data_IF_847389719546
#
_entry.id   IF_847389719546
#
_cell.length_a   1.000
_cell.length_b   1.000
_cell.length_c   1.000
_cell.angle_alpha   90.00
_cell.angle_beta   90.00
_cell.angle_gamma   90.00
#
_symmetry.space_group_name_H-M   'P 1'
#
loop_
_entity.id
_entity.type
_entity.pdbx_description
1 polymer ?
#
# COMPACT_ATOMS: atom_id res chain seq x y z
N UNK A 1 -22.52 4.46 15.84
CA UNK A 1 -22.01 4.98 15.00
C UNK A 1 -22.98 5.20 13.46
N UNK A 2 -22.23 6.35 13.04
CA UNK A 2 -23.12 6.36 12.01
C UNK A 2 -22.33 6.27 10.87
N UNK A 3 -23.32 5.44 10.00
CA UNK A 3 -22.66 4.45 8.90
C UNK A 3 -23.53 5.16 7.98
N UNK A 4 -22.83 5.03 6.55
CA UNK A 4 -23.32 5.39 5.35
C UNK A 4 -23.66 4.10 4.44
N UNK A 5 -24.42 4.51 3.72
CA UNK A 5 -25.05 3.32 2.53
C UNK A 5 -24.31 3.75 1.01
N UNK A 6 -23.40 2.66 0.80
CA UNK A 6 -22.87 2.85 -0.36
C UNK A 6 -23.70 1.91 -1.42
N UNK A 7 -24.11 2.72 -2.61
CA UNK A 7 -24.56 1.77 -3.50
C UNK A 7 -23.75 1.17 -4.44
N UNK A 8 -23.39 -0.49 -4.81
CA UNK A 8 -22.76 -1.40 -5.41
C UNK A 8 -23.44 -0.96 -7.00
N UNK A 9 -22.00 -1.48 -7.92
CA UNK A 9 -22.71 -1.66 -8.84
C UNK A 9 -21.57 -2.49 -9.63
N UNK A 10 -22.50 -3.06 -10.53
CA UNK A 10 -21.56 -4.27 -11.23
C UNK A 10 -21.44 -3.56 -13.07
N UNK A 11 -20.08 -4.11 -13.30
CA UNK A 11 -19.80 -3.90 -15.09
C UNK A 11 -19.45 -5.27 -15.14
N UNK A 12 -20.25 -5.87 -16.49
CA UNK A 12 -20.37 -7.07 -16.58
C UNK A 12 -19.10 -7.10 -18.20
N UNK A 13 -17.93 -7.53 -18.16
CA UNK A 13 -17.27 -7.89 -19.38
C UNK A 13 -17.83 -8.70 -20.10
N UNK A 14 -17.99 -8.37 -21.11
CA UNK A 14 -18.54 -9.94 -22.07
C UNK A 14 -17.56 -10.80 -22.40
N UNK A 15 -17.53 -11.79 -22.72
CA UNK A 15 -16.48 -13.12 -23.30
C UNK A 15 -15.94 -12.50 -24.67
N UNK A 16 -16.95 -12.24 -25.60
CA UNK A 16 -16.41 -11.82 -26.75
C UNK A 16 -15.46 -10.57 -26.51
N UNK A 17 -15.55 -9.30 -25.61
CA UNK A 17 -14.99 -8.47 -25.42
C UNK A 17 -13.45 -9.11 -25.36
N UNK A 18 -12.98 -9.87 -23.96
CA UNK A 18 -12.12 -10.49 -23.41
C UNK A 18 -11.33 -10.97 -24.50
N UNK A 19 -11.74 -12.11 -25.09
CA UNK A 19 -11.70 -12.75 -26.43
C UNK A 19 -11.14 -11.50 -27.66
N UNK A 20 -11.66 -10.59 -28.12
CA UNK A 20 -11.19 -9.98 -29.23
C UNK A 20 -9.74 -9.52 -28.53
N UNK A 21 -9.19 -8.80 -27.50
CA UNK A 21 -8.00 -8.00 -26.84
C UNK A 21 -7.32 -9.65 -27.25
N UNK A 22 -5.91 -8.68 -27.60
CA UNK A 22 -4.61 -9.76 -28.04
C UNK A 22 -4.07 -10.54 -26.39
N UNK A 23 -2.99 -11.54 -26.39
CA UNK A 23 -2.41 -12.18 -25.53
C UNK A 23 -1.76 -11.26 -24.56
N UNK A 24 -1.10 -10.43 -25.19
CA UNK A 24 -0.27 -8.73 -24.75
C UNK A 24 -1.54 -8.58 -23.69
N UNK A 25 -2.76 -7.67 -24.22
CA UNK A 25 -3.53 -6.94 -24.18
C UNK A 25 -4.46 -7.44 -22.87
N UNK A 26 -4.96 -8.85 -22.96
CA UNK A 26 -5.60 -9.23 -22.07
C UNK A 26 -4.42 -9.75 -20.67
N UNK A 27 -3.55 -10.09 -20.96
CA UNK A 27 -3.10 -9.85 -20.20
C UNK A 27 -2.56 -8.53 -18.68
N UNK A 28 -1.98 -7.55 -19.92
CA UNK A 28 -2.20 -6.68 -18.93
C UNK A 28 -3.10 -5.90 -17.82
N UNK A 29 -4.66 -6.33 -18.59
CA UNK A 29 -5.89 -6.28 -18.22
C UNK A 29 -5.92 -6.43 -16.83
N UNK A 30 -5.64 -7.96 -16.82
CA UNK A 30 -5.52 -8.55 -15.44
C UNK A 30 -4.57 -8.54 -14.38
N UNK A 31 -3.62 -8.01 -14.89
CA UNK A 31 -2.25 -7.48 -14.17
C UNK A 31 -2.51 -6.12 -13.70
N UNK A 32 -2.86 -5.36 -13.86
CA UNK A 32 -3.34 -4.25 -13.87
C UNK A 32 -4.58 -4.03 -12.64
N UNK A 33 -5.73 -5.10 -12.61
CA UNK A 33 -6.63 -5.56 -12.07
C UNK A 33 -6.13 -5.83 -10.60
N UNK A 34 -5.16 -6.61 -10.85
CA UNK A 34 -4.54 -7.71 -9.44
C UNK A 34 -3.47 -6.31 -8.84
N UNK A 35 -2.63 -5.92 -9.32
CA UNK A 35 -1.77 -4.42 -8.93
C UNK A 35 -3.05 -3.73 -8.38
N UNK A 36 -4.02 -2.62 -8.53
CA UNK A 36 -5.00 -2.06 -8.21
C UNK A 36 -5.55 -3.07 -7.11
N UNK A 37 -5.64 -4.04 -7.02
CA UNK A 37 -6.39 -4.68 -6.02
C UNK A 37 -5.99 -4.78 -4.58
N UNK A 38 -4.58 -5.15 -4.40
CA UNK A 38 -3.56 -5.57 -3.73
C UNK A 38 -3.25 -3.68 -2.84
N UNK A 39 -2.97 -2.84 -4.11
CA UNK A 39 -2.57 -1.37 -3.32
C UNK A 39 -3.66 -0.74 -2.92
N UNK A 40 -5.15 -0.74 -3.21
CA UNK A 40 -5.98 0.11 -2.91
C UNK A 40 -6.42 -0.80 -1.62
N UNK A 41 -6.42 -2.24 -0.83
CA UNK A 41 -6.13 -2.88 -0.28
C UNK A 41 -5.31 -2.12 1.01
N UNK A 42 -3.94 -2.59 0.39
CA UNK A 42 -2.92 -2.13 1.54
C UNK A 42 -3.25 -0.22 1.55
N UNK A 43 -3.55 0.76 0.58
CA UNK A 43 -4.28 2.45 0.91
C UNK A 43 -5.34 1.76 2.16
N UNK A 44 -6.15 1.46 2.38
CA UNK A 44 -7.13 0.79 3.23
C UNK A 44 -6.87 0.50 4.25
N UNK A 45 -5.71 -0.19 4.65
CA UNK A 45 -5.54 -0.99 5.89
C UNK A 45 -4.19 0.12 6.31
N UNK A 46 -3.44 0.41 5.52
CA UNK A 46 -2.32 1.97 6.25
C UNK A 46 -3.80 3.02 6.85
N UNK A 47 -4.64 3.42 6.41
CA UNK A 47 -5.26 4.75 6.77
C UNK A 47 -6.12 3.59 7.90
N UNK A 48 -6.45 2.41 8.13
CA UNK A 48 -6.88 2.24 8.96
C UNK A 48 -5.96 1.48 10.35
N UNK A 49 -4.92 1.50 9.92
CA UNK A 49 -3.61 1.55 11.12
C UNK A 49 -3.13 2.72 11.71
N UNK A 50 -3.62 3.80 10.94
CA UNK A 50 -3.06 4.86 11.85
C UNK A 50 -3.77 4.95 13.04
N UNK A 51 -3.22 5.66 14.07
CA UNK A 51 -3.63 6.02 15.53
C UNK A 51 -4.72 7.44 15.60
N UNK A 52 -5.80 6.87 16.42
CA UNK A 52 -6.92 7.69 16.03
C UNK A 52 -7.40 8.12 17.37
N UNK A 53 -7.09 7.89 18.96
CA UNK A 53 -7.22 7.98 19.94
C UNK A 53 -6.16 8.91 20.73
N UNK A 54 -6.49 9.93 21.65
CA UNK A 54 -5.57 11.09 22.18
C UNK A 54 -4.92 9.95 23.60
N UNK A 55 -4.60 8.71 23.67
CA UNK A 55 -4.05 7.55 24.49
C UNK A 55 -2.62 7.73 24.06
N UNK A 56 -1.88 8.46 25.02
CA UNK A 56 -0.01 8.52 24.39
C UNK A 56 0.73 7.23 25.74
N UNK A 57 0.08 6.41 26.09
CA UNK A 57 1.38 5.51 26.96
C UNK A 57 1.98 4.60 25.72
N UNK A 58 2.81 3.98 26.02
CA UNK A 58 3.98 3.66 24.58
C UNK A 58 3.87 2.49 24.92
N UNK A 59 2.81 1.76 25.69
CA UNK A 59 1.95 0.37 25.84
C UNK A 59 1.34 0.49 24.78
N UNK A 60 0.43 1.93 24.06
CA UNK A 60 -0.43 2.07 23.50
C UNK A 60 0.02 2.06 22.02
N UNK A 61 0.79 3.03 22.01
CA UNK A 61 1.16 4.00 20.68
C UNK A 61 2.07 2.72 20.17
N UNK A 62 3.13 2.35 20.71
CA UNK A 62 4.61 2.07 19.85
C UNK A 62 4.01 0.82 19.17
N UNK A 63 2.94 -0.09 19.81
CA UNK A 63 2.27 -1.41 18.97
C UNK A 63 1.61 -0.93 17.34
N UNK A 64 0.80 -0.09 17.62
CA UNK A 64 -0.53 0.67 17.06
C UNK A 64 0.95 1.47 15.67
N UNK A 65 1.68 1.96 16.11
CA UNK A 65 2.36 2.88 15.29
C UNK A 65 3.42 1.74 14.30
N UNK A 66 4.26 0.43 15.05
CA UNK A 66 4.84 -0.43 14.65
C UNK A 66 3.94 -0.81 13.49
N UNK A 67 2.41 -1.72 13.63
CA UNK A 67 1.74 -2.12 12.77
C UNK A 67 1.66 -1.34 11.25
N UNK A 68 1.04 0.02 11.80
CA UNK A 68 1.05 1.28 10.70
C UNK A 68 1.87 0.75 9.85
N UNK A 69 3.48 0.97 10.30
CA UNK A 69 4.44 1.37 9.72
C UNK A 69 4.91 -0.26 8.66
N UNK A 70 4.37 -1.49 9.28
CA UNK A 70 4.88 -2.28 8.88
C UNK A 70 3.60 -2.67 7.53
N UNK A 71 2.49 -2.00 7.63
CA UNK A 71 1.75 -1.85 6.57
C UNK A 71 2.00 -1.10 5.46
N UNK A 72 2.88 0.22 5.54
CA UNK A 72 3.49 0.98 4.49
C UNK A 72 4.65 0.45 4.07
N UNK A 73 5.38 -0.21 4.77
CA UNK A 73 6.24 -0.97 3.96
C UNK A 73 5.97 -2.06 3.02
N UNK A 74 4.95 -3.01 3.75
CA UNK A 74 4.33 -3.39 2.68
C UNK A 74 3.76 -3.24 1.32
N UNK A 75 3.24 -1.89 1.29
CA UNK A 75 2.79 -0.79 0.41
C UNK A 75 4.05 -0.87 -0.62
N UNK A 76 4.67 0.18 0.24
CA UNK A 76 5.87 1.06 -0.68
C UNK A 76 6.58 -0.11 -1.42
N UNK A 77 6.74 -1.73 -0.94
CA UNK A 77 7.14 -2.99 -1.62
C UNK A 77 6.40 -3.54 -2.26
N UNK A 78 5.16 -3.02 -2.74
CA UNK A 78 4.30 -3.06 -3.72
C UNK A 78 4.32 -2.03 -4.88
N UNK A 79 4.31 -1.09 -4.25
CA UNK A 79 4.76 0.15 -4.95
C UNK A 79 5.57 -0.27 -6.28
N UNK A 80 6.51 -0.55 -5.77
CA UNK A 80 8.07 -0.90 -6.86
C UNK A 80 7.88 -2.18 -7.37
N UNK A 81 7.13 -3.55 -6.95
CA UNK A 81 6.73 -4.46 -8.18
C UNK A 81 5.64 -4.10 -9.03
N UNK A 82 4.89 -3.05 -8.93
CA UNK A 82 3.68 -2.41 -9.40
C UNK A 82 4.58 -1.80 -10.12
N UNK A 83 5.59 -0.86 -10.18
CA UNK A 83 6.09 0.15 -11.17
C UNK A 83 7.35 -0.79 -12.18
N UNK A 84 7.94 -1.75 -11.55
CA UNK A 84 9.04 -2.62 -12.57
C UNK A 84 7.79 -3.42 -13.21
N UNK A 85 6.92 -3.76 -13.41
CA UNK A 85 5.91 -4.14 -13.93
C UNK A 85 4.97 -3.23 -15.09
N UNK A 86 4.87 -2.13 -14.30
CA UNK A 86 4.27 -1.26 -15.46
C UNK A 86 5.41 -1.30 -16.70
N UNK A 87 6.61 -0.96 -16.14
CA UNK A 87 7.92 -0.96 -17.15
C UNK A 87 8.18 -2.02 -18.27
N UNK A 88 7.14 -3.71 -18.03
CA UNK A 88 7.86 -4.35 -18.97
C UNK A 88 6.73 -4.10 -20.15
N UNK A 89 7.77 -4.55 -21.49
CA UNK A 89 7.40 -4.63 -22.55
C UNK A 89 6.24 -4.60 -22.91
N UNK A 90 5.13 -5.45 -22.49
CA UNK A 90 3.99 -5.81 -22.71
C UNK A 90 2.96 -4.90 -22.15
N UNK A 91 3.24 -4.91 -20.62
CA UNK A 91 2.41 -3.49 -20.16
C UNK A 91 2.35 -2.31 -20.92
N UNK A 92 3.71 -1.69 -21.01
CA UNK A 92 3.91 -0.64 -21.62
C UNK A 92 4.01 -0.21 -22.93
N UNK A 93 3.86 -1.35 -24.07
CA UNK A 93 2.98 -1.64 -25.20
C UNK A 93 1.73 -1.43 -25.01
N UNK A 94 0.50 -2.11 -24.24
CA UNK A 94 -0.43 -1.67 -23.79
C UNK A 94 -0.57 -0.36 -23.49
N UNK A 95 -0.38 -0.08 -22.57
CA UNK A 95 -0.33 1.56 -22.19
C UNK A 95 -0.53 2.35 -23.02
N UNK A 96 0.71 2.50 -24.15
CA UNK A 96 0.94 3.09 -24.70
C UNK A 96 0.17 3.34 -26.07
N UNK A 97 -0.43 2.45 -26.73
CA UNK A 97 -1.23 2.22 -27.95
C UNK A 97 -2.79 1.78 -27.76
N UNK A 98 -3.07 1.59 -26.33
CA UNK A 98 -4.41 1.52 -26.27
C UNK A 98 -5.31 2.37 -25.02
N UNK A 99 -3.92 2.58 -23.94
CA UNK A 99 -4.99 3.28 -22.76
C UNK A 99 -4.60 4.48 -22.73
N UNK A 100 -3.48 4.77 -22.83
CA UNK A 100 -3.23 6.80 -22.81
C UNK A 100 -3.68 7.22 -23.47
N UNK A 101 -3.32 7.08 -24.76
CA UNK A 101 -4.10 7.77 -26.13
C UNK A 101 -5.38 8.28 -25.91
N UNK A 102 -6.28 7.56 -24.89
CA UNK A 102 -7.84 7.60 -24.35
C UNK A 102 -7.97 8.32 -22.97
N UNK A 103 -6.80 8.78 -22.28
CA UNK A 103 -6.58 9.91 -21.59
C UNK A 103 -6.68 10.95 -21.67
N UNK A 104 -7.22 12.26 -20.96
CA UNK A 104 -7.05 13.33 -21.87
C UNK A 104 -5.80 14.01 -21.04
N UNK A 105 -4.99 13.29 -19.79
CA UNK A 105 -3.59 13.44 -19.05
C UNK A 105 -2.81 12.36 -18.80
N UNK A 106 -2.70 11.25 -19.63
CA UNK A 106 -2.59 9.69 -19.37
C UNK A 106 -1.11 9.96 -19.12
N UNK A 107 -0.41 10.58 -20.40
CA UNK A 107 0.78 10.89 -20.42
C UNK A 107 1.54 11.43 -19.22
N UNK A 108 1.18 12.55 -18.94
CA UNK A 108 1.49 13.33 -17.86
C UNK A 108 1.71 12.94 -16.37
N UNK A 109 0.42 11.96 -16.26
CA UNK A 109 0.05 11.18 -15.04
C UNK A 109 1.41 9.96 -14.86
N UNK A 110 1.80 9.10 -16.23
CA UNK A 110 2.67 8.27 -15.73
C UNK A 110 3.89 8.56 -15.79
N UNK A 111 4.18 9.91 -16.37
CA UNK A 111 5.40 11.07 -16.50
C UNK A 111 5.68 11.17 -14.37
N UNK A 112 4.35 12.05 -13.98
CA UNK A 112 4.74 12.18 -12.60
C UNK A 112 4.79 11.25 -11.86
N UNK A 113 4.12 9.82 -11.40
CA UNK A 113 4.37 8.81 -11.27
C UNK A 113 6.03 8.11 -11.31
N UNK A 114 6.53 8.04 -12.37
CA UNK A 114 7.65 7.75 -12.77
C UNK A 114 8.71 8.54 -12.21
N UNK A 115 8.48 9.89 -11.98
CA UNK A 115 9.22 11.01 -11.30
C UNK A 115 9.10 11.08 -9.70
N UNK A 116 7.89 10.87 -9.39
CA UNK A 116 7.75 10.06 -7.99
C UNK A 116 8.58 9.11 -7.27
N UNK A 117 8.53 8.10 -8.01
CA UNK A 117 9.09 6.96 -7.70
C UNK A 117 10.94 7.25 -8.00
N UNK A 118 11.15 7.95 -9.05
CA UNK A 118 12.58 7.41 -9.23
C UNK A 118 13.34 8.62 -8.34
N UNK A 119 12.73 9.85 -7.87
CA UNK A 119 12.85 10.29 -6.57
C UNK A 119 12.96 9.79 -5.88
N UNK A 120 12.40 9.12 -5.49
CA UNK A 120 12.25 7.93 -4.02
C UNK A 120 13.20 6.59 -3.89
N UNK A 121 14.46 6.90 -3.98
CA UNK A 121 15.57 6.30 -4.25
C UNK A 121 15.64 4.66 -2.75
N UNK A 122 15.45 5.35 -1.76
CA UNK A 122 15.02 4.68 -0.85
C UNK A 122 14.06 3.52 -0.85
N UNK A 123 13.28 3.51 -1.71
CA UNK A 123 11.83 2.38 -2.50
C UNK A 123 12.77 1.20 -2.42
N UNK A 124 13.57 0.83 -3.47
CA UNK A 124 14.62 -0.28 -3.28
C UNK A 124 14.99 -1.22 -2.72
N UNK A 125 15.91 -0.19 -1.65
CA UNK A 125 16.04 -0.96 -0.75
C UNK A 125 15.42 -1.32 0.16
N UNK A 126 13.94 -0.46 0.52
CA UNK A 126 13.16 -0.72 1.13
C UNK A 126 12.13 -2.05 1.42
N UNK A 127 12.31 -2.25 -0.47
CA UNK A 127 11.94 -3.60 -0.76
C UNK A 127 12.34 -4.72 -0.93
N UNK A 128 13.85 -4.46 -0.82
CA UNK A 128 14.89 -5.42 -0.90
C UNK A 128 15.60 -5.98 0.85
N UNK A 129 15.28 -4.95 1.58
CA UNK A 129 15.70 -5.46 2.89
C UNK A 129 14.30 -5.86 3.47
N UNK A 130 13.74 -5.43 4.09
CA UNK A 130 12.81 -6.08 4.67
C UNK A 130 11.32 -5.74 4.68
N UNK A 131 10.87 -5.42 3.20
CA UNK A 131 9.73 -5.56 2.49
C UNK A 131 8.99 -6.73 2.50
N UNK A 132 9.93 -7.75 2.03
CA UNK A 132 9.77 -8.86 1.44
C UNK A 132 11.02 -10.26 1.96
N UNK A 133 11.85 -9.64 2.67
CA UNK A 133 13.03 -10.14 3.33
C UNK A 133 13.37 -10.19 4.79
N UNK A 134 13.75 -11.16 5.46
CA UNK A 134 14.20 -10.53 6.33
C UNK A 134 16.05 -10.22 6.38
N UNK A 135 16.47 -8.79 6.81
CA UNK A 135 18.08 -8.70 6.39
C UNK A 135 18.61 -9.32 6.79
N UNK A 136 19.67 -9.52 6.06
CA UNK A 136 21.24 -10.39 6.64
C UNK A 136 22.05 -9.76 7.66
N UNK A 137 22.63 -10.70 8.55
CA UNK A 137 23.51 -10.37 9.86
C UNK A 137 24.28 -9.36 9.63
N UNK A 138 24.78 -9.06 8.44
CA UNK A 138 25.74 -7.99 7.98
C UNK A 138 25.38 -6.47 7.73
N UNK A 139 23.78 -6.43 7.55
CA UNK A 139 23.18 -5.53 7.38
C UNK A 139 22.54 -5.00 8.21
N UNK A 140 22.07 -5.55 9.38
CA UNK A 140 21.44 -5.57 10.62
C UNK A 140 22.78 -4.99 11.84
N UNK A 141 23.68 -5.98 11.70
CA UNK A 141 25.00 -5.80 12.73
C UNK A 141 25.07 -4.20 13.29
N UNK A 142 24.75 -3.26 12.10
CA UNK A 142 25.46 -1.88 13.07
C UNK A 142 24.05 -1.58 13.45
N UNK A 143 23.18 -1.81 13.32
CA UNK A 143 21.75 -1.24 14.43
C UNK A 143 21.70 -2.53 15.74
N UNK A 144 21.98 -3.21 15.61
CA UNK A 144 21.94 -4.64 16.63
C UNK A 144 23.09 -4.25 17.52
N UNK A 145 24.08 -3.77 17.65
CA UNK A 145 25.20 -3.15 18.16
C UNK A 145 25.38 -2.43 19.48
N UNK A 146 25.20 -3.12 20.52
CA UNK A 146 25.28 -1.77 21.50
C UNK A 146 26.02 -0.85 21.74
N UNK A 147 25.95 0.84 21.84
CA UNK A 147 27.07 1.57 22.53
C UNK A 147 26.54 1.84 23.55
N UNK A 148 27.20 3.55 23.74
CA UNK A 148 26.76 3.98 25.38
C UNK A 148 25.34 5.05 25.57
N UNK A 149 24.83 4.91 24.10
CA UNK A 149 23.39 5.29 24.59
C UNK A 149 22.45 4.66 24.12
N UNK A 150 22.70 3.46 24.24
CA UNK A 150 22.30 2.47 24.50
C UNK A 150 20.79 1.90 25.61
N UNK A 151 19.35 1.72 25.16
CA UNK A 151 18.32 1.80 26.06
C UNK A 151 18.00 -0.01 26.39
N UNK A 152 17.28 -0.18 27.84
CA UNK A 152 16.98 -1.42 27.59
C UNK A 152 15.78 -1.54 26.59
N UNK A 153 15.60 -3.00 26.43
CA UNK A 153 14.85 -3.58 25.74
C UNK A 153 13.15 -3.59 26.37
N UNK A 154 11.93 -3.26 25.85
CA UNK A 154 10.28 -3.27 26.45
C UNK A 154 9.85 -4.62 25.71
N UNK A 155 9.10 -5.18 26.37
CA UNK A 155 8.79 -5.96 25.87
C UNK A 155 7.02 -5.89 26.59
N UNK A 156 6.25 -5.41 25.47
CA UNK A 156 4.53 -5.17 26.39
C UNK A 156 3.56 -6.68 25.47
N UNK A 157 3.34 -7.28 26.96
CA UNK A 157 2.56 -8.61 27.06
C UNK A 157 1.45 -8.71 27.59
N UNK A 158 0.38 -9.10 27.09
CA UNK A 158 -1.03 -9.38 27.20
C UNK A 158 -1.35 -10.64 27.77
N UNK A 159 -2.18 -11.08 28.24
CA UNK A 159 -2.55 -12.32 28.64
C UNK A 159 -3.29 -13.39 27.82
N UNK A 160 -3.03 -12.98 26.72
CA UNK A 160 -3.92 -13.72 25.64
C UNK A 160 -2.71 -13.74 24.00
N UNK A 161 -2.38 -15.00 23.51
CA UNK A 161 -1.75 -15.17 22.23
C UNK A 161 -2.50 -13.99 21.51
N UNK A 162 -1.07 -13.74 20.80
CA UNK A 162 -0.91 -12.81 19.87
C UNK A 162 -1.18 -11.13 20.29
N UNK A 163 -1.28 -11.27 21.91
CA UNK A 163 -0.81 -9.86 22.40
C UNK A 163 0.52 -9.74 23.02
N UNK A 164 1.24 -9.64 22.08
CA UNK A 164 2.69 -9.49 22.47
C UNK A 164 3.27 -8.66 21.52
N UNK A 165 4.41 -7.63 21.96
CA UNK A 165 4.79 -6.47 21.38
C UNK A 165 6.56 -6.19 21.60
N UNK A 166 6.99 -6.67 20.79
CA UNK A 166 8.61 -6.72 21.47
C UNK A 166 9.19 -5.24 20.39
N UNK A 167 9.12 -3.97 21.51
CA UNK A 167 9.50 -2.87 21.15
C UNK A 167 10.53 -2.55 20.06
N UNK A 168 12.01 -3.15 21.30
CA UNK A 168 13.16 -3.00 20.95
C UNK A 168 13.31 -3.60 19.49
N UNK A 169 12.77 -4.68 19.44
CA UNK A 169 13.03 -5.56 18.10
C UNK A 169 12.57 -4.63 16.86
N UNK A 170 11.63 -3.68 16.90
CA UNK A 170 10.66 -3.15 15.82
C UNK A 170 11.42 -1.69 15.85
N UNK A 171 11.65 -0.86 17.13
CA UNK A 171 13.00 -0.42 16.78
C UNK A 171 13.84 -0.47 16.10
N UNK A 172 14.96 -1.40 15.73
CA UNK A 172 15.76 -1.53 15.24
C UNK A 172 15.11 -1.70 13.37
N UNK A 173 14.06 -2.32 13.14
CA UNK A 173 13.26 -1.87 12.27
C UNK A 173 13.23 -0.72 11.56
N UNK A 174 12.83 0.18 12.67
CA UNK A 174 12.32 1.20 11.99
C UNK A 174 13.44 1.94 11.63
N UNK A 175 14.59 2.20 12.76
CA UNK A 175 15.60 2.84 12.43
C UNK A 175 16.49 2.19 11.30
N UNK A 176 16.52 1.01 10.59
CA UNK A 176 17.06 0.80 9.58
C UNK A 176 16.22 0.90 8.14
N UNK A 177 14.94 1.42 8.61
CA UNK A 177 13.73 1.56 7.57
C UNK A 177 14.30 3.16 7.21
N UNK A 178 14.14 4.00 8.09
CA UNK A 178 14.54 5.27 8.33
C UNK A 178 15.92 5.56 7.68
N UNK A 179 16.67 4.87 8.01
CA UNK A 179 17.99 5.02 7.52
C UNK A 179 18.16 5.40 6.40
N UNK A 180 17.12 4.76 5.36
CA UNK A 180 17.21 4.01 3.99
C UNK A 180 17.29 5.97 3.39
N UNK A 181 16.38 6.29 3.53
CA UNK A 181 16.07 7.91 3.86
C UNK A 181 17.07 8.91 3.80
N UNK A 182 17.92 8.94 4.73
CA UNK A 182 19.05 10.18 5.12
C UNK A 182 19.98 9.17 6.34
N UNK A 183 20.74 10.12 6.66
CA UNK A 183 21.86 9.76 7.80
C UNK A 183 20.92 9.98 9.59
N UNK A 184 20.45 10.95 9.38
CA UNK A 184 19.36 12.10 10.20
C UNK A 184 18.08 10.78 10.28
N UNK A 185 18.21 10.28 11.60
CA UNK A 185 16.98 9.32 11.30
C UNK A 185 15.44 10.21 11.93
N UNK A 186 15.62 10.75 12.95
CA UNK A 186 15.10 11.61 13.17
C UNK A 186 14.06 12.41 12.26
N UNK A 187 14.92 13.48 11.93
CA UNK A 187 14.33 14.07 10.58
C UNK A 187 13.98 13.45 9.43
N UNK A 188 14.04 12.03 8.97
CA UNK A 188 14.13 11.06 8.17
C UNK A 188 12.61 10.65 8.29
N UNK A 189 11.56 11.10 9.50
CA UNK A 189 10.55 10.11 9.99
C UNK A 189 9.48 11.18 8.59
N UNK A 190 9.25 12.10 9.03
CA UNK A 190 8.13 12.82 7.98
C UNK A 190 8.20 12.94 6.82
N UNK A 191 9.53 12.87 5.97
CA UNK A 191 9.53 13.03 5.02
C UNK A 191 9.65 11.76 4.18
N UNK A 192 9.70 10.84 4.66
CA UNK A 192 9.93 9.67 4.39
C UNK A 192 8.35 9.09 4.45
N UNK A 193 7.60 9.44 5.52
CA UNK A 193 6.18 8.70 6.08
C UNK A 193 5.31 9.51 4.09
N UNK A 194 5.60 10.84 4.51
CA UNK A 194 5.12 11.71 3.54
C UNK A 194 5.10 11.17 2.09
N UNK A 195 6.41 10.64 2.08
CA UNK A 195 6.80 10.46 0.31
C UNK A 195 6.08 8.61 0.47
N UNK A 196 5.74 8.10 1.20
CA UNK A 196 5.07 6.43 1.37
C UNK A 196 3.72 6.76 1.00
N UNK A 197 3.17 7.78 1.80
CA UNK A 197 1.66 8.47 1.60
C UNK A 197 1.63 8.59 -0.14
N UNK A 198 2.44 9.83 -1.09
CA UNK A 198 2.08 10.48 -2.21
C UNK A 198 1.85 9.44 -2.65
N UNK A 199 3.17 8.28 -2.68
CA UNK A 199 3.51 7.48 -3.83
C UNK A 199 2.36 6.58 -3.71
N UNK A 200 1.79 6.08 -2.82
CA UNK A 200 0.36 4.93 -2.48
C UNK A 200 -0.82 5.65 -3.32
N UNK A 201 -0.68 7.24 -2.68
CA UNK A 201 -1.73 8.38 -3.96
C UNK A 201 -1.58 8.09 -5.08
N UNK A 202 -0.65 8.24 -5.79
CA UNK A 202 -0.66 8.50 -7.04
C UNK A 202 -0.21 7.09 -7.91
N UNK A 203 0.28 6.19 -7.28
CA UNK A 203 -0.30 4.88 -8.02
C UNK A 203 -1.41 4.08 -7.84
N UNK A 204 -2.36 4.69 -6.64
CA UNK A 204 -3.55 3.81 -6.73
C UNK A 204 -4.57 4.89 -7.98
N UNK A 205 -4.40 5.90 -7.69
CA UNK A 205 -5.28 6.70 -9.16
C UNK A 205 -5.11 6.71 -10.17
N UNK A 206 -3.71 6.29 -10.89
CA UNK A 206 -3.07 5.82 -11.70
C UNK A 206 -3.97 4.72 -12.41
N UNK A 207 -3.33 3.76 -11.64
CA UNK A 207 -4.44 2.39 -11.89
C UNK A 207 -5.60 2.56 -12.31
N UNK A 208 -6.59 2.89 -10.93
CA UNK A 208 -7.70 3.39 -10.65
C UNK A 208 -7.77 3.60 -12.38
N UNK A 209 -7.37 4.97 -12.93
CA UNK A 209 -7.70 5.43 -13.94
C UNK A 209 -7.30 5.06 -15.06
N UNK A 210 -6.49 4.08 -15.27
CA UNK A 210 -5.74 3.37 -16.58
C UNK A 210 -6.83 2.12 -16.67
N UNK A 211 -7.73 1.37 -15.45
CA UNK A 211 -8.33 0.46 -15.28
C UNK A 211 -9.56 0.76 -16.00
N UNK A 212 -10.19 2.34 -15.86
CA UNK A 212 -11.31 2.58 -15.59
C UNK A 212 -11.45 2.85 -17.50
N UNK A 213 -10.06 3.65 -18.04
CA UNK A 213 -10.61 3.39 -19.31
C UNK A 213 -10.39 2.80 -20.05
N UNK A 214 -9.65 1.30 -19.66
CA UNK A 214 -9.21 -0.34 -20.79
C UNK A 214 -10.10 -0.50 -20.09
N UNK A 215 -11.34 -0.48 -19.24
CA UNK A 215 -12.88 -1.34 -19.48
C UNK A 215 -13.28 -0.52 -20.35
N UNK A 216 -13.87 0.70 -19.92
CA UNK A 216 -15.20 1.53 -20.94
C UNK A 216 -14.49 1.88 -22.06
N UNK A 217 -13.90 1.91 -22.50
CA UNK A 217 -12.94 2.55 -23.52
C UNK A 217 -12.53 1.32 -24.78
N UNK A 218 -11.68 0.25 -24.36
CA UNK A 218 -11.21 -0.49 -25.06
C UNK A 218 -12.40 -1.57 -24.69
N UNK A 219 -12.69 -2.55 -23.45
CA UNK A 219 -13.47 -3.75 -23.36
C UNK A 219 -14.84 -3.34 -24.03
N UNK A 220 -15.48 -2.05 -23.65
CA UNK A 220 -16.57 -2.23 -23.69
C UNK A 220 -16.98 -1.05 -24.71
N UNK A 221 -16.12 -0.12 -25.25
CA UNK A 221 -15.83 1.02 -26.26
C UNK A 221 -17.61 1.93 -26.00
N UNK A 222 -17.13 2.46 -24.90
CA UNK A 222 -18.05 3.15 -24.04
C UNK A 222 -19.87 2.34 -24.03
N UNK A 223 -19.73 1.25 -24.31
CA UNK A 223 -21.24 0.97 -24.15
C UNK A 223 -21.54 -0.13 -23.22
N UNK A 224 -20.42 0.27 -21.94
CA UNK A 224 -20.45 -0.71 -20.59
C UNK A 224 -22.01 -0.49 -19.98
N UNK A 225 -22.84 -1.02 -19.33
CA UNK A 225 -24.11 -1.08 -18.59
C UNK A 225 -23.60 -1.42 -17.23
N UNK A 226 -24.09 -0.10 -16.29
CA UNK A 226 -24.14 -0.34 -14.81
C UNK A 226 -25.16 -0.82 -14.30
N UNK A 227 -24.82 -1.94 -13.70
CA UNK A 227 -26.39 -2.60 -13.10
C UNK A 227 -26.04 -2.47 -11.43
N UNK A 228 -26.93 -1.48 -11.30
CA UNK A 228 -27.17 -1.53 -9.43
C UNK A 228 -27.34 -3.22 -8.65
N UNK A 229 -26.74 -2.90 -8.30
CA UNK A 229 -26.82 -4.51 -7.39
C UNK A 229 -26.92 -5.02 -6.09
N UNK A 230 -26.64 -3.82 -5.05
CA UNK A 230 -27.36 -3.46 -3.87
C UNK A 230 -26.71 -2.33 -3.35
N UNK A 231 -26.55 -2.29 -2.12
CA UNK A 231 -26.87 -1.41 -1.22
C UNK A 231 -26.05 -1.84 0.18
N UNK A 232 -24.60 -1.36 0.42
CA UNK A 232 -24.02 -2.22 1.65
C UNK A 232 -23.95 -0.96 2.68
N UNK A 233 -23.92 -1.46 3.59
CA UNK A 233 -23.19 -0.28 5.18
C UNK A 233 -22.02 0.10 5.10
N UNK A 234 -21.53 1.13 5.25
CA UNK A 234 -19.95 1.11 5.44
C UNK A 234 -19.96 2.02 6.13
N UNK A 235 -18.67 1.79 6.95
CA UNK A 235 -18.61 2.63 8.19
C UNK A 235 -17.38 3.64 7.76
N UNK A 236 -17.90 4.76 8.21
CA UNK A 236 -17.12 5.92 7.68
C UNK A 236 -15.34 5.83 8.18
N UNK A 237 -14.95 6.31 6.81
CA UNK A 237 -13.25 5.58 7.19
C UNK A 237 -12.26 6.01 7.94
N UNK A 238 -12.41 7.12 8.67
CA UNK A 238 -12.10 8.01 9.96
C UNK A 238 -12.55 7.25 11.17
N UNK A 239 -13.33 6.01 10.98
CA UNK A 239 -14.00 5.21 12.44
C UNK A 239 -13.56 4.17 12.20
N UNK A 240 -12.92 3.64 11.35
CA UNK A 240 -12.33 2.06 11.30
C UNK A 240 -10.95 2.15 11.64
N UNK A 241 -10.66 1.22 12.26
CA UNK A 241 -9.56 1.22 13.50
C UNK A 241 -9.05 -0.58 12.80
N UNK A 242 -7.63 -0.66 13.16
CA UNK A 242 -7.19 -2.26 12.92
C UNK A 242 -6.73 -2.14 14.40
N UNK A 243 -6.99 -3.05 15.73
CA UNK A 243 -6.63 -2.97 16.70
C UNK A 243 -5.32 -3.97 17.03
N UNK A 244 -4.43 -3.33 17.56
CA UNK A 244 -3.36 -4.47 18.03
C UNK A 244 -3.58 -5.30 18.91
N UNK A 245 -4.13 -4.61 19.72
CA UNK A 245 -4.01 -5.70 20.89
C UNK A 245 -5.79 -6.08 20.48
N UNK A 246 -5.92 -7.34 20.67
CA UNK A 246 -7.42 -8.04 20.88
C UNK A 246 -8.09 -8.74 21.91
N UNK A 247 -9.41 -9.11 22.69
CA UNK A 247 -9.71 -9.83 23.15
C UNK A 247 -10.26 -11.20 22.90
N UNK A 248 -10.51 -12.44 23.20
CA UNK A 248 -11.08 -13.52 22.25
C UNK A 248 -12.48 -14.10 23.80
N UNK A 249 -12.39 -13.13 24.91
CA UNK A 249 -13.94 -13.24 25.20
C UNK A 249 -14.95 -12.83 24.93
N UNK A 250 -15.49 -13.41 24.47
CA UNK A 250 -17.38 -12.85 24.52
C UNK A 250 -17.54 -13.25 26.40
N UNK A 251 -17.43 -11.88 26.86
CA UNK A 251 -18.27 -11.71 28.06
C UNK A 251 -19.65 -11.74 27.81
N UNK A 252 -20.28 -12.81 27.85
CA UNK A 252 -21.46 -12.91 28.23
C UNK A 252 -21.72 -13.18 29.89
#
# INVERSE_FOLDING_TARGET
MTSRTIEMQEVRIPLEAAQRLSDEDRYTYYMLGHMFNELMCLQKLVGYALCKHDDRRPARVRPEHAQALFLFRMASSKIWEAILSLRSKEIAGTLRSAILPRMADGAERLKTLNAAVNAARWLADMRNGIGFHFPSFAQWRPFTTPDGDWEDDVIFVGKQTGNTFYDGSDSIAQHWMFRQYGPDVRAAVDPLINEMIELLRLMNSFLEDTLGVFVAEVLLEGKGQHRIVGKVIAPLHDKVVIPFWTTSHNDK
#
